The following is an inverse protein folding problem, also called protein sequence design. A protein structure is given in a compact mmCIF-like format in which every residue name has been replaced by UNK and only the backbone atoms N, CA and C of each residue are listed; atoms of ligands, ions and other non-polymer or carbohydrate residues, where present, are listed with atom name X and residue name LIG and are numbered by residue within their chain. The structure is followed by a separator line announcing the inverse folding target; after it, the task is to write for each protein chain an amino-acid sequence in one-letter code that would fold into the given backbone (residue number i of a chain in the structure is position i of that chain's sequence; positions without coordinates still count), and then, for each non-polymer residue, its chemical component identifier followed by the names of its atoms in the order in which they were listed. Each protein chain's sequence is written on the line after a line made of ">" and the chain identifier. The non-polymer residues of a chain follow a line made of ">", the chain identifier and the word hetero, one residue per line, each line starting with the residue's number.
data_IF_848406813126
#
_entry.id   IF_848406813126
#
_cell.length_a   1.000
_cell.length_b   1.000
_cell.length_c   1.000
_cell.angle_alpha   90.00
_cell.angle_beta   90.00
_cell.angle_gamma   90.00
#
_symmetry.space_group_name_H-M   'P 1'
#
loop_
_entity.id
_entity.type
_entity.pdbx_description
1 polymer ?
#
# COMPACT_ATOMS: atom_id res chain seq x y z
N UNK A 1 3.52 -5.25 -28.10
CA UNK A 1 4.48 -5.19 -26.50
C UNK A 1 3.74 -5.02 -25.19
N UNK A 2 3.74 -5.83 -24.79
CA UNK A 2 2.56 -5.59 -23.17
C UNK A 2 3.21 -4.66 -22.07
N UNK A 3 4.55 -4.76 -22.73
CA UNK A 3 5.71 -3.37 -21.60
C UNK A 3 4.97 -1.99 -22.08
N UNK A 4 4.56 -1.57 -22.81
CA UNK A 4 4.27 0.00 -23.02
C UNK A 4 3.88 0.92 -21.96
N UNK A 5 4.25 1.74 -21.54
CA UNK A 5 4.37 2.45 -20.03
C UNK A 5 3.04 3.37 -20.11
N UNK A 6 1.97 3.01 -20.86
CA UNK A 6 0.31 3.52 -20.86
C UNK A 6 0.03 2.04 -20.65
N UNK A 7 0.33 0.74 -20.76
CA UNK A 7 -0.40 -0.44 -20.52
C UNK A 7 0.18 -0.72 -19.23
N UNK A 8 1.38 -0.39 -18.82
CA UNK A 8 1.53 -0.71 -17.04
C UNK A 8 1.22 0.26 -16.21
N UNK A 9 1.07 1.50 -16.62
CA UNK A 9 0.24 2.42 -16.11
C UNK A 9 -1.05 2.43 -15.66
N UNK A 10 -1.97 1.97 -16.51
CA UNK A 10 -3.32 1.07 -16.75
C UNK A 10 -3.12 0.01 -15.62
N UNK A 11 -2.27 -1.26 -16.14
CA UNK A 11 -2.20 -1.94 -14.71
C UNK A 11 -2.17 -1.81 -13.46
N UNK A 12 -0.81 -1.34 -13.24
CA UNK A 12 -0.60 -0.75 -11.68
C UNK A 12 -1.73 -0.15 -11.36
N UNK A 13 -2.37 1.11 -12.02
CA UNK A 13 -3.69 1.58 -11.20
C UNK A 13 -4.60 0.50 -11.13
N UNK A 14 -4.61 -0.76 -12.02
CA UNK A 14 -6.10 -1.33 -11.58
C UNK A 14 -5.61 -2.20 -10.65
N UNK A 15 -4.11 -3.14 -10.33
CA UNK A 15 -3.88 -3.58 -9.10
C UNK A 15 -4.00 -2.81 -8.14
N UNK A 16 -3.70 -0.92 -8.10
CA UNK A 16 -4.06 -0.63 -6.90
C UNK A 16 -5.47 -0.78 -6.46
N UNK A 17 -6.44 -0.93 -7.09
CA UNK A 17 -7.97 -1.14 -6.92
C UNK A 17 -7.96 -2.52 -6.29
N UNK A 18 -7.46 -3.92 -6.45
CA UNK A 18 -7.26 -4.97 -5.56
C UNK A 18 -6.84 -5.25 -4.35
N UNK A 19 -6.19 -3.51 -4.04
CA UNK A 19 -5.19 -3.69 -2.83
C UNK A 19 -5.37 -4.81 -1.28
N UNK A 20 -7.16 -5.20 -1.61
CA UNK A 20 -7.12 -5.94 -0.39
C UNK A 20 -6.65 -7.56 -0.38
N UNK A 21 -6.62 -7.66 -1.77
CA UNK A 21 -6.02 -8.91 -2.18
C UNK A 21 -4.52 -9.78 -1.55
N UNK A 22 -3.67 -8.30 -1.82
CA UNK A 22 -2.20 -8.39 -1.59
C UNK A 22 -1.90 -9.09 0.04
N UNK A 23 -2.51 -9.26 0.53
CA UNK A 23 -2.25 -9.87 1.62
C UNK A 23 -2.46 -11.16 1.77
N UNK A 24 -2.66 -11.94 0.36
CA UNK A 24 -2.52 -13.18 0.05
C UNK A 24 -1.28 -13.25 -0.95
N UNK A 25 -0.14 -14.63 -0.47
CA UNK A 25 1.08 -14.79 -0.57
C UNK A 25 0.72 -15.52 -2.25
N UNK A 26 -0.29 -15.97 -2.56
CA UNK A 26 -0.72 -16.85 -3.79
C UNK A 26 -1.33 -15.38 -4.87
N UNK A 27 -1.83 -14.35 -4.65
CA UNK A 27 -1.94 -13.06 -5.38
C UNK A 27 -0.69 -12.42 -5.57
N UNK A 28 0.14 -12.07 -4.91
CA UNK A 28 1.61 -11.95 -4.63
C UNK A 28 2.15 -12.39 -5.54
N UNK A 29 2.51 -13.35 -5.49
CA UNK A 29 3.30 -14.20 -6.29
C UNK A 29 2.84 -14.48 -7.64
N UNK A 30 1.29 -14.78 -8.10
CA UNK A 30 0.91 -14.57 -9.36
C UNK A 30 1.51 -12.87 -10.05
N UNK A 31 1.03 -12.04 -9.06
CA UNK A 31 1.41 -10.29 -9.65
C UNK A 31 3.28 -10.14 -10.00
N UNK A 32 3.61 -10.42 -8.53
CA UNK A 32 5.49 -10.00 -8.62
C UNK A 32 5.88 -11.05 -9.40
N UNK A 33 6.06 -12.19 -8.96
CA UNK A 33 6.62 -13.51 -9.51
C UNK A 33 6.38 -13.61 -11.27
N UNK A 34 5.41 -13.97 -10.73
CA UNK A 34 4.46 -14.24 -12.25
C UNK A 34 4.68 -13.32 -13.37
N UNK A 35 4.49 -12.02 -13.14
CA UNK A 35 4.73 -11.11 -14.01
C UNK A 35 5.46 -10.05 -13.94
N UNK A 36 5.65 -9.12 -12.82
CA UNK A 36 6.36 -7.81 -12.52
C UNK A 36 8.11 -8.57 -12.57
N UNK A 37 8.45 -9.32 -12.05
CA UNK A 37 9.76 -9.71 -11.82
C UNK A 37 10.30 -10.37 -12.99
N UNK A 38 9.55 -10.90 -13.62
CA UNK A 38 9.85 -11.61 -14.81
C UNK A 38 11.00 -10.74 -15.49
N UNK A 39 10.46 -9.54 -15.91
CA UNK A 39 10.57 -8.16 -16.79
C UNK A 39 11.28 -7.12 -16.42
N UNK A 40 11.30 -6.69 -14.77
CA UNK A 40 11.61 -5.69 -14.83
C UNK A 40 13.15 -5.52 -14.86
N UNK A 41 14.44 -6.36 -14.96
CA UNK A 41 15.73 -6.65 -14.81
C UNK A 41 15.90 -6.09 -16.32
N UNK A 42 15.18 -6.59 -17.49
CA UNK A 42 15.72 -5.91 -18.57
C UNK A 42 14.79 -4.37 -19.56
N UNK A 43 13.76 -4.13 -18.11
CA UNK A 43 13.10 -2.78 -18.68
C UNK A 43 12.87 -2.07 -17.48
N UNK A 44 13.62 -0.77 -17.27
CA UNK A 44 13.40 -0.26 -16.08
C UNK A 44 11.73 0.70 -15.96
N UNK A 45 11.04 1.40 -17.13
CA UNK A 45 9.77 1.46 -17.08
C UNK A 45 9.05 0.46 -15.96
N UNK A 46 9.05 -1.02 -16.18
CA UNK A 46 8.52 -2.26 -15.48
C UNK A 46 8.89 -1.82 -13.71
N UNK A 47 10.26 -1.76 -13.62
CA UNK A 47 10.91 -1.29 -12.38
C UNK A 47 10.12 -0.22 -11.88
N UNK A 48 10.27 1.05 -12.31
CA UNK A 48 9.61 2.08 -11.67
C UNK A 48 8.04 2.27 -11.59
N UNK A 49 7.39 1.59 -12.63
CA UNK A 49 5.94 1.27 -12.53
C UNK A 49 5.16 0.45 -10.91
N UNK A 50 6.32 -1.03 -11.07
CA UNK A 50 6.29 -1.66 -9.74
C UNK A 50 6.66 -0.68 -8.43
N UNK A 51 7.94 -0.36 -8.14
CA UNK A 51 8.36 0.76 -7.30
C UNK A 51 6.90 1.59 -7.10
N UNK A 52 6.36 2.44 -7.91
CA UNK A 52 4.99 3.65 -7.73
C UNK A 52 3.82 2.89 -7.18
N UNK A 53 3.82 1.57 -7.51
CA UNK A 53 2.61 0.97 -7.21
C UNK A 53 2.38 0.75 -5.70
N UNK A 54 3.86 -0.06 -5.51
CA UNK A 54 4.19 -0.36 -3.87
C UNK A 54 4.38 1.08 -3.16
N UNK A 55 4.60 2.12 -3.18
CA UNK A 55 4.66 3.22 -2.27
C UNK A 55 2.88 3.52 -2.13
N UNK A 56 2.12 3.40 -2.55
CA UNK A 56 0.73 3.10 -2.12
C UNK A 56 0.28 2.30 -1.62
N UNK A 57 1.22 0.75 -2.32
CA UNK A 57 0.29 -0.80 -1.37
C UNK A 57 1.03 -1.58 -0.64
N UNK A 58 2.25 -0.65 -0.16
CA UNK A 58 3.01 -1.71 0.66
C UNK A 58 2.54 -1.48 2.47
N UNK A 59 1.28 -1.02 2.52
CA UNK A 59 0.42 -1.36 3.76
C UNK A 59 -0.69 -2.06 3.60
N UNK A 60 -0.54 -2.61 2.99
CA UNK A 60 -1.53 -3.87 2.36
C UNK A 60 -0.81 -5.11 1.85
N UNK A 61 0.29 -5.02 1.08
CA UNK A 61 0.94 -6.28 0.95
C UNK A 61 1.26 -6.99 2.26
N UNK A 62 1.74 -8.35 2.35
CA UNK A 62 2.61 -8.80 2.97
C UNK A 62 3.67 -8.84 3.83
N UNK A 63 4.25 -8.50 4.61
CA UNK A 63 5.56 -7.70 4.99
C UNK A 63 6.42 -8.64 4.69
N UNK A 64 6.40 -9.84 4.79
CA UNK A 64 7.39 -11.08 4.73
C UNK A 64 7.57 -10.95 2.97
N UNK A 65 6.81 -10.93 2.71
CA UNK A 65 6.73 -10.24 0.85
C UNK A 65 7.77 -9.26 0.80
N UNK A 66 6.85 -8.09 1.22
CA UNK A 66 7.63 -6.62 1.20
C UNK A 66 9.09 -7.01 1.36
N UNK A 67 9.74 -7.02 2.10
CA UNK A 67 10.91 -7.71 2.87
C UNK A 67 11.76 -8.05 1.17
N UNK A 68 10.90 -9.69 1.31
CA UNK A 68 11.60 -10.06 0.02
C UNK A 68 11.57 -8.77 -1.47
N UNK A 69 10.28 -8.07 -1.51
CA UNK A 69 10.50 -7.20 -2.92
C UNK A 69 11.30 -5.74 -3.01
N UNK A 70 11.96 -5.46 -1.68
CA UNK A 70 12.48 -4.31 -1.09
C UNK A 70 14.19 -5.17 -1.82
N UNK A 71 14.59 -6.54 -1.37
CA UNK A 71 15.83 -6.75 -1.75
C UNK A 71 15.76 -7.03 -3.24
N UNK A 72 15.15 -7.10 -4.01
CA UNK A 72 14.93 -7.70 -5.05
C UNK A 72 14.83 -6.17 -6.03
N UNK A 73 14.35 -5.52 -5.92
CA UNK A 73 14.17 -4.28 -6.28
C UNK A 73 14.40 -3.49 -6.24
N UNK A 74 16.24 -3.84 -5.47
CA UNK A 74 16.79 -2.58 -5.01
C UNK A 74 17.53 -1.81 -6.29
N UNK A 75 17.68 -1.05 -6.59
CA UNK A 75 18.17 0.01 -7.97
C UNK A 75 19.41 -0.61 -8.06
N UNK A 76 20.09 -1.07 -9.92
CA UNK A 76 20.96 -0.98 -10.46
C UNK A 76 22.18 0.10 -10.02
N UNK A 77 23.44 -0.45 -10.05
CA UNK A 77 24.36 1.17 -10.13
C UNK A 77 24.11 2.46 -11.38
N UNK A 78 23.50 1.19 -12.63
CA UNK A 78 23.35 2.06 -13.41
C UNK A 78 22.07 2.48 -13.77
N UNK A 79 21.22 3.08 -12.78
CA UNK A 79 19.78 3.19 -13.91
C UNK A 79 19.49 4.83 -13.41
N UNK A 80 18.37 5.38 -13.48
CA UNK A 80 17.97 6.97 -13.43
C UNK A 80 17.90 7.07 -12.33
N UNK A 81 18.28 8.90 -11.68
CA UNK A 81 18.09 8.82 -10.42
C UNK A 81 16.63 9.02 -10.14
N UNK A 82 15.30 9.15 -11.09
CA UNK A 82 14.35 8.93 -10.50
C UNK A 82 13.66 7.41 -9.98
N UNK A 83 14.77 6.73 -10.62
CA UNK A 83 14.42 5.12 -10.08
C UNK A 83 14.51 5.19 -8.64
N UNK A 84 16.07 5.79 -8.49
CA UNK A 84 16.21 5.26 -7.47
C UNK A 84 15.86 6.17 -6.18
N UNK A 85 15.09 7.46 -6.17
CA UNK A 85 14.33 8.65 -5.91
C UNK A 85 13.35 7.62 -5.02
N UNK A 86 12.21 7.06 -6.26
CA UNK A 86 11.54 6.14 -6.00
C UNK A 86 11.85 4.69 -5.07
N UNK A 87 12.78 4.18 -4.63
CA UNK A 87 13.10 3.32 -4.00
C UNK A 87 13.67 3.94 -2.54
N UNK A 88 13.92 4.92 -2.81
CA UNK A 88 14.42 5.71 -1.06
C UNK A 88 13.19 5.95 -0.94
N UNK A 89 12.30 6.61 -1.50
CA UNK A 89 10.69 6.62 -0.79
C UNK A 89 10.29 6.03 -0.31
N UNK A 90 10.16 4.68 -0.80
CA UNK A 90 9.73 3.93 -0.74
C UNK A 90 10.35 2.98 0.83
N UNK A 91 11.30 2.74 1.08
CA UNK A 91 12.00 2.19 1.84
C UNK A 91 12.26 3.52 3.31
N UNK A 92 12.11 4.85 2.92
CA UNK A 92 11.69 5.71 4.50
C UNK A 92 10.33 5.61 4.57
N UNK A 93 9.37 4.93 4.15
CA UNK A 93 8.03 5.33 3.87
C UNK A 93 7.70 3.79 5.06
N UNK A 94 8.27 2.94 5.01
CA UNK A 94 8.48 1.80 5.51
C UNK A 94 9.04 1.40 6.33
N UNK A 95 10.38 1.96 6.88
CA UNK A 95 10.94 2.60 8.04
C UNK A 95 10.24 3.59 8.96
N UNK A 96 9.36 4.46 8.86
CA UNK A 96 8.60 5.06 9.09
C UNK A 96 7.41 4.96 9.96
N UNK A 97 6.71 3.63 8.92
CA UNK A 97 5.69 3.11 9.43
C UNK A 97 6.03 1.74 10.48
N UNK A 98 6.96 1.14 11.01
CA UNK A 98 7.60 0.08 11.84
C UNK A 98 7.60 1.46 12.87
N UNK A 99 7.69 2.48 13.35
CA UNK A 99 8.27 3.99 13.98
C UNK A 99 6.58 4.43 14.72
N UNK A 100 6.12 4.02 13.97
CA UNK A 100 4.70 4.54 14.75
C UNK A 100 4.14 3.77 15.51
N UNK A 101 3.65 4.05 16.88
CA UNK A 101 3.11 3.56 17.70
C UNK A 101 1.80 2.55 17.16
N UNK A 102 1.41 1.64 17.40
CA UNK A 102 0.03 0.93 17.25
C UNK A 102 -0.98 2.12 17.80
N UNK A 103 -1.94 1.74 16.22
CA UNK A 103 -3.32 2.63 17.03
C UNK A 103 -4.15 2.29 18.19
N UNK A 104 -3.84 2.79 19.47
CA UNK A 104 -4.76 2.79 20.36
C UNK A 104 -5.99 2.33 19.69
N UNK A 105 -6.22 0.61 19.76
CA UNK A 105 -7.84 0.49 19.58
C UNK A 105 -8.65 0.97 21.44
N UNK A 106 -8.57 2.55 21.48
CA UNK A 106 -9.57 2.80 22.13
C UNK A 106 -10.62 3.46 21.06
N UNK A 107 -12.07 3.17 20.90
CA UNK A 107 -13.09 3.52 20.38
C UNK A 107 -12.86 5.12 21.41
N UNK A 108 -13.24 6.30 20.35
CA UNK A 108 -13.04 7.67 20.55
C UNK A 108 -14.77 7.42 21.82
N UNK A 109 -14.73 7.74 23.05
CA UNK A 109 -15.79 7.72 23.59
C UNK A 109 -17.04 8.46 22.66
N UNK A 110 -17.93 8.14 21.79
CA UNK A 110 -19.23 8.68 21.77
C UNK A 110 -19.58 9.16 22.46
N UNK A 111 -19.28 10.23 23.09
CA UNK A 111 -20.60 11.32 24.00
C UNK A 111 -21.40 11.73 22.63
N UNK A 112 -22.29 10.79 22.46
CA UNK A 112 -23.40 11.37 22.01
C UNK A 112 -24.26 12.12 22.96
N UNK A 113 -24.09 13.39 23.18
CA UNK A 113 -24.84 14.65 23.69
C UNK A 113 -26.27 14.46 23.45
N UNK A 114 -27.07 12.93 24.09
CA UNK A 114 -28.31 12.77 24.63
C UNK A 114 -28.88 13.27 25.92
N UNK A 115 -29.01 14.53 25.55
CA UNK A 115 -29.66 15.36 26.43
C UNK A 115 -31.19 14.30 27.50
N UNK A 116 -31.22 14.26 28.22
CA UNK A 116 -32.36 13.21 28.70
C UNK A 116 -33.46 14.32 28.61
N UNK A 117 -34.21 14.40 27.77
CA UNK A 117 -35.83 15.35 27.82
C UNK A 117 -36.29 15.12 29.15
N UNK A 118 -35.89 15.84 30.36
CA UNK A 118 -36.98 15.52 31.39
C UNK A 118 -38.82 15.61 30.96
N UNK A 119 -39.21 14.68 31.04
CA UNK A 119 -40.59 14.63 30.95
C UNK A 119 -41.49 15.23 32.18
N UNK A 120 -42.02 16.41 32.58
CA UNK A 120 -42.70 16.95 33.48
C UNK A 120 -43.92 15.44 34.50
N UNK A 121 -43.79 15.78 35.46
CA UNK A 121 -44.68 14.86 36.17
C UNK A 121 -46.54 15.01 35.99
N UNK A 122 -47.38 14.40 35.69
CA UNK A 122 -48.74 14.68 35.93
C UNK A 122 -49.29 14.90 37.34
N UNK A 123 -50.09 16.82 36.68
CA UNK A 123 -50.55 17.45 38.05
C UNK A 123 -51.90 16.58 38.42
N UNK A 124 -52.40 16.29 39.57
CA UNK A 124 -53.21 16.00 40.18
C UNK A 124 -54.29 16.95 40.86
N UNK A 125 -55.83 16.39 40.17
CA UNK A 125 -57.09 17.26 40.62
C UNK A 125 -57.61 17.93 39.62
#
# INVERSE_FOLDING_TARGET
>A
MAFGDLFLHLLTCHLTLLSDDFGSDDFCSVVFDGFLLTSFSSKENVHRHTLRMLLHLHHKVLPSYMDTLLKTLEPPKQCSDSLRELYTQLTEKLESQKKSPPPSDEPPPLDLGLHPVGVPPPTPL
#
